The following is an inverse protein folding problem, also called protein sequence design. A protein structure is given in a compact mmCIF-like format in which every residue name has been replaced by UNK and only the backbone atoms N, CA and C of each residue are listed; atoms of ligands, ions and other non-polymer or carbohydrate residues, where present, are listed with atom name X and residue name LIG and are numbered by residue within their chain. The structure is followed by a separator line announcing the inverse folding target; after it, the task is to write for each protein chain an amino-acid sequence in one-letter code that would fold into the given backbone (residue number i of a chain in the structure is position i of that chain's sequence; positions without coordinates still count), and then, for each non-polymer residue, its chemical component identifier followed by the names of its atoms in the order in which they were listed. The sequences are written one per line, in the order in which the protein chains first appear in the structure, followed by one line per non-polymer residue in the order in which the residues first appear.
data_IF_255417861520
#
_entry.id   IF_255417861520
#
_cell.length_a   1.000
_cell.length_b   1.000
_cell.length_c   1.000
_cell.angle_alpha   90.00
_cell.angle_beta   90.00
_cell.angle_gamma   90.00
#
_symmetry.space_group_name_H-M   'P 1'
#
loop_
_entity.id
_entity.type
_entity.pdbx_description
1 polymer ?
#
# COMPACT_ATOMS: atom_id res chain seq x y z
N UNK A 1 5.36 -18.14 28.21
CA UNK A 1 6.61 -18.39 28.18
C UNK A 1 7.56 -17.76 29.21
N UNK A 2 8.65 -17.58 29.43
CA UNK A 2 8.82 -16.89 30.62
C UNK A 2 9.49 -15.20 30.40
N UNK A 3 8.93 -14.40 31.73
CA UNK A 3 8.81 -12.80 30.98
C UNK A 3 9.82 -12.14 30.42
N UNK A 4 11.17 -13.00 30.45
CA UNK A 4 12.59 -12.51 29.95
C UNK A 4 12.74 -13.10 28.03
N UNK A 5 12.05 -14.04 28.22
CA UNK A 5 12.40 -14.62 26.33
C UNK A 5 10.79 -13.08 25.84
N UNK A 6 9.65 -12.89 26.31
CA UNK A 6 8.71 -11.64 25.81
C UNK A 6 9.61 -10.27 25.66
N UNK A 7 10.08 -10.17 26.76
CA UNK A 7 11.05 -8.62 26.73
C UNK A 7 12.24 -8.49 25.81
N UNK A 8 12.43 -9.91 25.03
CA UNK A 8 13.56 -9.92 24.45
C UNK A 8 12.81 -9.77 22.51
N UNK A 9 11.93 -10.64 22.66
CA UNK A 9 11.25 -10.89 21.47
C UNK A 9 10.48 -8.91 21.24
N UNK A 10 10.14 -9.04 22.33
CA UNK A 10 9.39 -7.42 22.11
C UNK A 10 10.40 -6.04 21.88
N UNK A 11 11.68 -6.23 21.70
CA UNK A 11 12.79 -5.42 21.25
C UNK A 11 13.11 -5.99 19.71
N UNK A 12 13.06 -7.03 19.72
CA UNK A 12 13.48 -7.77 18.41
C UNK A 12 12.16 -7.25 17.30
N UNK A 13 10.93 -7.23 17.85
CA UNK A 13 10.00 -6.48 17.03
C UNK A 13 10.05 -5.33 16.96
N UNK A 14 10.55 -4.11 17.78
CA UNK A 14 10.55 -2.98 18.10
C UNK A 14 11.51 -2.78 16.73
N UNK A 15 12.76 -3.38 16.63
CA UNK A 15 13.97 -3.46 15.60
C UNK A 15 13.25 -3.28 14.54
N UNK A 16 12.52 -4.65 14.32
CA UNK A 16 12.27 -4.76 13.02
C UNK A 16 11.23 -3.55 12.53
N UNK A 17 10.38 -3.14 13.48
CA UNK A 17 9.49 -1.89 13.34
C UNK A 17 10.37 -0.54 12.71
N UNK A 18 11.44 -0.03 13.16
CA UNK A 18 12.37 0.41 12.94
C UNK A 18 12.90 0.77 11.32
N UNK A 19 13.06 -0.70 11.22
CA UNK A 19 13.76 -0.83 9.84
C UNK A 19 12.56 -1.02 8.57
N UNK A 20 11.25 -1.23 8.92
CA UNK A 20 9.78 -1.03 8.29
C UNK A 20 10.17 0.77 8.17
N UNK A 21 10.18 1.81 8.98
CA UNK A 21 9.59 3.10 9.24
C UNK A 21 10.76 3.53 8.22
N UNK A 22 11.67 3.06 7.84
CA UNK A 22 12.79 3.65 6.72
C UNK A 22 12.37 3.12 5.42
N UNK A 23 12.25 2.57 4.95
CA UNK A 23 11.80 2.03 3.71
C UNK A 23 11.12 3.05 3.03
N UNK A 24 11.40 3.98 2.00
CA UNK A 24 10.60 5.03 1.61
C UNK A 24 10.16 4.71 0.02
N UNK A 25 9.00 4.88 0.37
CA UNK A 25 8.21 4.58 -0.95
C UNK A 25 8.43 5.51 -2.25
N UNK A 26 7.69 5.50 -3.43
CA UNK A 26 7.62 6.56 -4.53
C UNK A 26 7.02 7.75 -4.55
N UNK A 27 5.88 7.37 -3.74
CA UNK A 27 5.16 8.66 -3.43
C UNK A 27 5.28 9.93 -2.64
N UNK A 28 5.52 11.26 -3.16
CA UNK A 28 5.58 12.46 -2.74
C UNK A 28 4.20 12.90 -1.70
N UNK A 29 4.95 13.56 -0.64
CA UNK A 29 3.75 13.79 0.91
C UNK A 29 3.30 15.44 -0.23
N UNK A 30 2.18 15.76 0.13
CA UNK A 30 1.57 17.05 -0.65
C UNK A 30 2.45 18.24 0.35
N UNK A 31 2.47 19.25 -0.45
CA UNK A 31 3.30 20.59 -0.04
C UNK A 31 2.80 21.30 1.02
N UNK A 32 3.25 21.33 1.86
CA UNK A 32 3.13 22.47 2.84
C UNK A 32 3.66 22.23 4.37
N UNK A 33 3.59 21.31 4.99
CA UNK A 33 4.93 21.47 6.38
C UNK A 33 5.42 20.25 6.91
N UNK A 34 5.99 20.06 5.49
CA UNK A 34 7.45 18.92 5.30
C UNK A 34 7.68 18.52 4.02
N UNK A 35 9.09 19.04 3.14
CA UNK A 35 10.24 19.14 2.95
C UNK A 35 10.01 18.21 1.53
N UNK A 36 10.19 18.25 0.14
CA UNK A 36 10.46 17.14 -0.65
C UNK A 36 10.63 16.01 -0.34
N UNK A 37 9.76 15.26 0.25
CA UNK A 37 9.93 14.20 1.14
C UNK A 37 8.88 12.88 0.21
N UNK A 38 8.95 11.71 0.40
CA UNK A 38 8.81 10.18 0.21
C UNK A 38 7.97 10.13 1.45
N UNK A 39 6.66 9.36 0.88
CA UNK A 39 6.03 8.46 2.24
C UNK A 39 6.90 7.37 2.46
N UNK A 40 6.86 7.10 3.66
CA UNK A 40 7.34 5.79 4.17
C UNK A 40 6.38 4.46 4.20
N UNK A 41 6.71 3.13 4.14
CA UNK A 41 5.91 2.49 4.26
C UNK A 41 4.80 2.17 5.83
N UNK A 42 5.51 2.85 7.10
CA UNK A 42 5.22 3.14 7.91
C UNK A 42 4.03 4.02 8.04
N UNK A 43 4.19 4.81 7.10
CA UNK A 43 3.24 6.49 7.08
C UNK A 43 2.08 5.78 6.31
N UNK A 44 2.21 5.01 5.23
CA UNK A 44 1.34 4.48 4.13
C UNK A 44 0.16 3.30 5.00
N UNK A 45 1.05 2.33 5.38
CA UNK A 45 0.34 1.65 6.48
C UNK A 45 -0.21 2.22 7.65
N UNK A 46 -0.09 2.80 8.54
CA UNK A 46 -1.15 3.72 9.31
C UNK A 46 -1.70 4.80 8.47
N UNK A 47 -1.70 5.27 7.77
CA UNK A 47 -2.75 6.23 6.93
C UNK A 47 -3.78 5.21 6.54
N UNK A 48 -3.81 4.02 5.50
CA UNK A 48 -4.27 3.04 4.76
C UNK A 48 -5.35 2.35 6.24
N UNK A 49 -4.55 2.20 7.34
CA UNK A 49 -5.34 1.48 8.37
C UNK A 49 -6.54 2.31 8.84
N UNK A 50 -6.07 3.80 9.24
CA UNK A 50 -7.09 4.82 9.63
C UNK A 50 -8.16 4.98 8.55
N UNK A 51 -7.55 4.93 7.44
CA UNK A 51 -8.86 5.24 6.47
C UNK A 51 -9.85 3.99 6.23
N UNK A 52 -9.22 2.95 6.67
CA UNK A 52 -10.02 1.54 6.46
C UNK A 52 -10.52 1.34 7.29
N UNK A 53 -9.91 1.57 8.71
CA UNK A 53 -11.49 1.65 9.38
C UNK A 53 -12.32 2.67 9.43
N UNK A 54 -12.00 3.96 8.86
CA UNK A 54 -13.30 4.59 8.88
C UNK A 54 -14.85 4.37 7.76
N UNK A 55 -13.91 3.74 6.65
CA UNK A 55 -14.39 3.87 5.59
C UNK A 55 -15.31 2.41 5.88
N UNK A 56 -14.58 1.49 6.72
CA UNK A 56 -15.28 0.47 6.98
C UNK A 56 -16.53 0.17 7.83
N UNK A 57 -16.68 1.44 8.64
CA UNK A 57 -18.06 2.20 8.88
C UNK A 57 -19.22 2.37 8.19
N UNK A 58 -19.00 2.28 7.02
CA UNK A 58 -19.66 2.24 6.23
C UNK A 58 -20.30 1.02 5.73
N UNK A 59 -19.82 -0.08 5.94
CA UNK A 59 -20.34 -1.56 5.45
C UNK A 59 -20.23 -2.68 6.60
N UNK A 60 -21.16 -2.85 6.85
CA UNK A 60 -21.35 -3.60 8.27
C UNK A 60 -21.25 -5.25 8.14
N UNK A 61 -21.19 -5.78 6.21
CA UNK A 61 -20.37 -6.73 6.22
C UNK A 61 -19.32 -7.30 6.23
N UNK A 62 -18.36 -5.88 6.60
CA UNK A 62 -16.80 -6.09 6.95
C UNK A 62 -16.38 -6.46 8.06
N UNK A 63 -15.20 -7.28 8.59
CA UNK A 63 -14.57 -7.31 9.91
C UNK A 63 -13.96 -6.24 10.16
N UNK A 64 -14.21 -5.73 10.92
CA UNK A 64 -13.05 -4.26 11.51
C UNK A 64 -11.60 -4.59 11.78
N UNK A 65 -11.81 -5.29 12.34
CA UNK A 65 -10.25 -6.40 13.42
C UNK A 65 -9.57 -6.46 11.81
N UNK A 66 -10.54 -7.36 11.04
CA UNK A 66 -9.36 -7.95 9.86
C UNK A 66 -8.87 -7.05 8.87
N UNK A 67 -9.95 -5.88 8.70
CA UNK A 67 -9.61 -4.89 7.80
C UNK A 67 -7.92 -3.80 8.68
N UNK A 68 -8.04 -3.49 9.75
CA UNK A 68 -7.23 -3.22 10.50
C UNK A 68 -5.67 -4.23 10.16
N UNK A 69 -6.00 -4.93 10.57
CA UNK A 69 -4.83 -6.29 10.64
C UNK A 69 -4.21 -6.25 9.22
N UNK A 70 -4.93 -6.04 8.10
CA UNK A 70 -4.52 -6.32 6.51
C UNK A 70 -4.08 -4.73 6.19
N UNK A 71 -4.35 -3.94 6.50
CA UNK A 71 -3.76 -2.53 6.42
C UNK A 71 -2.23 -2.49 7.27
N UNK A 72 -2.34 -3.03 8.85
CA UNK A 72 -1.16 -2.86 8.85
C UNK A 72 0.03 -3.84 8.81
N UNK A 73 -0.25 -5.31 8.29
CA UNK A 73 0.45 -5.85 8.24
C UNK A 73 0.91 -5.97 6.25
N UNK A 74 0.55 -6.29 5.44
CA UNK A 74 0.05 -5.89 4.23
C UNK A 74 1.80 -5.56 3.53
N UNK A 75 2.33 -5.06 4.07
CA UNK A 75 3.58 -4.39 3.13
C UNK A 75 4.97 -4.74 3.92
N UNK A 76 4.58 -5.74 5.00
CA UNK A 76 5.73 -6.06 5.97
C UNK A 76 6.87 -6.79 5.62
N UNK A 77 6.46 -7.74 4.25
CA UNK A 77 7.54 -8.26 3.67
C UNK A 77 8.44 -7.59 2.87
N UNK A 78 7.76 -6.01 2.75
CA UNK A 78 8.99 -4.78 1.91
C UNK A 78 10.25 -5.08 2.96
N UNK A 79 10.42 -5.39 4.14
CA UNK A 79 11.69 -5.03 4.65
C UNK A 79 12.23 -5.80 4.29
N UNK A 80 12.35 -7.30 3.72
CA UNK A 80 13.43 -7.87 2.86
C UNK A 80 13.22 -7.65 1.73
N UNK A 81 12.06 -6.99 0.59
CA UNK A 81 11.88 -7.30 -0.56
C UNK A 81 12.06 -6.06 -1.09
N UNK A 82 12.09 -4.92 -0.19
CA UNK A 82 12.18 -3.40 -0.43
C UNK A 82 10.82 -3.01 -1.55
N UNK A 83 10.27 -1.72 -1.05
CA UNK A 83 9.00 -0.86 -1.87
C UNK A 83 10.01 -0.96 -3.50
N UNK A 84 8.81 -0.78 -4.34
CA UNK A 84 8.76 -0.76 -5.54
C UNK A 84 7.55 0.05 -6.05
N UNK A 85 7.42 1.28 -7.07
CA UNK A 85 6.12 1.53 -7.45
C UNK A 85 5.75 0.73 -8.42
N UNK A 86 4.30 0.33 -8.42
CA UNK A 86 3.39 -0.46 -9.57
C UNK A 86 3.16 -0.04 -10.97
N UNK A 87 3.42 1.59 -11.20
CA UNK A 87 3.29 2.20 -12.28
C UNK A 87 4.43 2.04 -13.02
N UNK A 88 4.55 2.11 -14.48
CA UNK A 88 6.03 1.62 -15.29
C UNK A 88 6.42 0.74 -15.18
N UNK A 89 5.83 -0.28 -14.43
CA UNK A 89 6.97 -2.01 -14.74
C UNK A 89 6.57 -2.47 -15.87
N UNK A 90 7.99 -3.27 -16.25
CA UNK A 90 7.42 -4.02 -17.06
C UNK A 90 7.35 -5.50 -16.35
N UNK A 91 6.46 -6.40 -16.99
CA UNK A 91 6.19 -8.01 -17.13
C UNK A 91 7.12 -8.34 -16.07
N UNK A 92 8.78 -8.10 -16.50
CA UNK A 92 10.07 -8.62 -15.74
C UNK A 92 10.03 -8.61 -14.26
N UNK A 93 9.68 -6.85 -14.53
CA UNK A 93 9.99 -6.33 -13.05
C UNK A 93 8.94 -6.27 -12.22
N UNK A 94 7.91 -6.87 -12.47
CA UNK A 94 6.75 -7.54 -11.83
C UNK A 94 7.35 -9.17 -11.10
N UNK A 95 7.16 -9.84 -11.90
CA UNK A 95 7.79 -11.19 -11.67
C UNK A 95 8.91 -11.24 -10.73
N UNK A 96 9.70 -10.42 -10.52
CA UNK A 96 10.94 -9.95 -9.60
C UNK A 96 10.41 -9.66 -8.48
N UNK A 97 9.59 -8.61 -8.36
CA UNK A 97 8.95 -8.50 -7.42
C UNK A 97 8.25 -9.57 -6.36
N UNK A 98 7.54 -9.98 -7.47
CA UNK A 98 6.49 -11.26 -6.58
C UNK A 98 7.63 -12.27 -6.12
N UNK A 99 8.77 -12.87 -6.79
CA UNK A 99 9.92 -13.69 -6.03
C UNK A 99 10.09 -13.31 -5.22
N UNK A 100 10.89 -11.68 -4.81
CA UNK A 100 11.44 -11.35 -3.82
C UNK A 100 10.48 -11.56 -2.57
N UNK A 101 9.24 -10.72 -3.02
CA UNK A 101 8.29 -11.20 -1.89
C UNK A 101 7.72 -12.28 -1.56
N UNK A 102 8.07 -13.28 -1.65
CA UNK A 102 7.68 -14.84 -1.57
C UNK A 102 8.94 -15.08 -0.50
N UNK A 103 10.10 -15.02 -1.14
CA UNK A 103 11.42 -15.18 -0.34
C UNK A 103 11.31 -14.38 0.93
N UNK A 104 10.74 -13.08 0.48
CA UNK A 104 10.43 -12.50 2.17
C UNK A 104 9.55 -12.31 3.11
N UNK A 105 8.79 -13.16 2.68
CA UNK A 105 7.54 -13.95 3.13
C UNK A 105 8.07 -15.11 4.38
N UNK A 106 9.01 -16.00 2.97
CA UNK A 106 9.94 -16.90 4.18
C UNK A 106 10.33 -16.83 4.82
N UNK A 107 11.27 -15.85 4.67
CA UNK A 107 12.31 -14.95 5.67
C UNK A 107 11.47 -14.62 7.14
N UNK A 108 10.12 -14.17 6.97
CA UNK A 108 9.45 -13.63 7.92
C UNK A 108 9.41 -14.95 8.96
N UNK A 109 8.69 -15.52 8.34
CA UNK A 109 7.90 -16.74 9.09
C UNK A 109 9.02 -18.02 9.78
N UNK A 110 9.74 -17.50 8.86
CA UNK A 110 11.10 -18.04 9.73
C UNK A 110 11.70 -17.34 11.18
N UNK A 111 11.89 -16.01 11.07
CA UNK A 111 12.32 -14.90 12.03
C UNK A 111 11.07 -14.87 13.10
N UNK A 112 9.93 -15.28 12.90
CA UNK A 112 8.86 -14.91 13.71
C UNK A 112 8.08 -16.20 13.88
N UNK A 113 8.62 -17.40 14.06
CA UNK A 113 7.73 -18.61 14.29
C UNK A 113 6.85 -18.22 15.55
N UNK A 114 6.88 -17.66 16.52
CA UNK A 114 6.11 -16.77 17.13
C UNK A 114 5.00 -16.08 17.06
N UNK A 115 4.91 -15.44 16.02
CA UNK A 115 4.02 -14.22 15.75
C UNK A 115 3.36 -14.97 14.09
N UNK A 116 2.55 -16.37 14.13
CA UNK A 116 2.65 -16.92 12.33
C UNK A 116 1.56 -15.75 11.90
N UNK A 117 0.24 -15.45 12.96
CA UNK A 117 -0.47 -14.47 12.85
C UNK A 117 -0.01 -12.86 11.79
N UNK A 118 1.28 -12.61 11.76
CA UNK A 118 1.57 -11.49 10.66
C UNK A 118 1.71 -12.24 9.17
N UNK A 119 2.35 -13.33 9.13
CA UNK A 119 2.23 -14.01 8.08
C UNK A 119 1.06 -14.42 7.64
N UNK A 120 0.35 -15.13 8.29
CA UNK A 120 -0.66 -15.53 7.83
C UNK A 120 -1.71 -14.30 7.19
N UNK A 121 -1.63 -13.33 7.81
CA UNK A 121 -2.16 -12.13 7.56
C UNK A 121 -2.09 -11.75 5.99
N UNK A 122 -0.27 -11.26 5.69
CA UNK A 122 0.17 -11.07 4.47
C UNK A 122 -0.13 -12.15 3.11
N UNK A 123 -0.08 -13.27 3.78
CA UNK A 123 -0.75 -14.60 2.88
C UNK A 123 -2.33 -14.20 2.26
N UNK A 124 -3.18 -14.29 3.28
CA UNK A 124 -4.40 -13.89 3.41
C UNK A 124 -4.62 -12.37 2.44
N UNK A 125 -3.86 -11.53 2.77
CA UNK A 125 -3.99 -10.43 1.73
C UNK A 125 -3.64 -10.29 0.31
N UNK A 126 -2.29 -11.16 -0.10
CA UNK A 126 -2.20 -11.14 -0.94
C UNK A 126 -3.07 -12.27 -1.86
N UNK A 127 -3.64 -13.42 -1.49
CA UNK A 127 -4.54 -14.35 -2.16
C UNK A 127 -6.14 -13.52 -2.29
N UNK A 128 -6.02 -12.27 -1.41
CA UNK A 128 -7.93 -11.86 -1.48
C UNK A 128 -8.51 -12.82 -0.97
N UNK A 129 -8.12 -13.78 0.27
CA UNK A 129 -8.98 -14.90 0.60
C UNK A 129 -10.38 -14.36 1.05
N UNK A 130 -10.77 -12.88 1.65
CA UNK A 130 -12.13 -12.87 1.96
C UNK A 130 -12.46 -11.06 1.54
N UNK A 131 -13.76 -10.88 1.86
CA UNK A 131 -14.00 -9.38 1.32
C UNK A 131 -13.58 -8.45 2.22
N UNK A 132 -12.75 -9.09 3.11
CA UNK A 132 -11.84 -7.96 3.97
C UNK A 132 -10.52 -7.30 2.77
N UNK A 133 -9.97 -8.42 2.85
CA UNK A 133 -8.43 -8.28 1.99
C UNK A 133 -8.79 -7.82 0.95
N UNK A 134 -10.17 -8.33 -0.02
CA UNK A 134 -10.26 -7.70 -1.34
C UNK A 134 -10.50 -5.59 -1.12
N UNK A 135 -11.27 -5.67 -0.02
CA UNK A 135 -11.56 -4.35 0.56
C UNK A 135 -10.13 -3.65 0.63
N UNK A 136 -9.28 -4.30 1.36
CA UNK A 136 -8.35 -3.46 1.66
C UNK A 136 -7.39 -3.29 0.65
N UNK A 137 -6.76 -4.40 0.24
CA UNK A 137 -6.16 -4.05 -1.36
C UNK A 137 -6.20 -3.36 -2.38
N UNK A 138 -8.07 -3.20 -3.00
CA UNK A 138 -8.32 -2.25 -3.54
C UNK A 138 -8.50 -0.41 -2.36
N UNK A 139 -8.70 -0.35 -1.59
CA UNK A 139 -8.23 1.06 -0.91
C UNK A 139 -6.55 1.22 -1.11
N UNK A 140 -5.86 0.34 -0.27
CA UNK A 140 -4.28 0.35 -0.85
C UNK A 140 -3.99 1.16 -1.97
N UNK A 141 -4.44 0.70 -3.43
CA UNK A 141 -4.46 1.06 -4.49
C UNK A 141 -4.59 2.73 -5.06
N UNK A 142 -5.83 3.14 -3.86
CA UNK A 142 -5.92 4.56 -4.11
C UNK A 142 -5.79 5.63 -3.32
N UNK A 143 -4.98 5.14 -2.11
CA UNK A 143 -4.38 6.10 -0.78
C UNK A 143 -3.69 6.74 -2.06
N UNK A 144 -2.82 5.99 -2.47
CA UNK A 144 -1.31 7.12 -3.13
C UNK A 144 -1.93 8.19 -4.10
N UNK A 145 -3.43 7.61 -4.91
CA UNK A 145 -3.84 8.63 -5.45
C UNK A 145 -4.50 10.09 -4.56
N UNK A 146 -5.36 9.60 -3.53
CA UNK A 146 -5.83 10.98 -2.53
C UNK A 146 -3.87 11.87 -2.12
N UNK A 147 -2.99 11.40 -1.83
CA UNK A 147 -1.95 12.03 -1.95
C UNK A 147 -1.41 12.86 -3.12
N UNK A 148 -1.35 12.04 -4.63
CA UNK A 148 -1.29 12.90 -5.49
C UNK A 148 -2.36 14.15 -5.72
N UNK A 149 -3.92 13.82 -5.52
CA UNK A 149 -4.84 14.96 -5.55
C UNK A 149 -4.52 15.78 -4.92
N UNK A 150 -4.06 15.62 -3.66
CA UNK A 150 -3.60 16.69 -1.96
C UNK A 150 -2.41 17.55 -3.26
N UNK A 151 -1.19 17.04 -3.58
CA UNK A 151 -0.40 17.49 -4.33
C UNK A 151 -0.33 17.66 -5.69
N UNK A 152 -1.23 17.67 -6.10
CA UNK A 152 -1.32 18.37 -7.62
C UNK A 152 -1.23 17.30 -8.86
N UNK A 153 -0.35 16.20 -8.30
CA UNK A 153 -0.08 15.41 -9.12
C UNK A 153 1.59 15.37 -9.21
N UNK A 154 2.36 15.83 -7.84
CA UNK A 154 3.26 15.62 -7.47
C UNK A 154 4.77 14.58 -8.17
N UNK A 155 4.25 13.26 -8.11
CA UNK A 155 4.84 12.47 -8.01
C UNK A 155 4.54 12.14 -9.76
N UNK A 156 3.21 12.35 -10.23
CA UNK A 156 3.24 11.90 -11.51
C UNK A 156 4.21 12.88 -12.31
N UNK A 157 4.02 14.09 -12.29
CA UNK A 157 5.25 14.60 -12.95
C UNK A 157 6.53 15.04 -12.75
N UNK A 158 6.90 14.30 -11.68
CA UNK A 158 8.42 13.98 -11.43
C UNK A 158 8.97 13.22 -12.18
N UNK A 159 7.69 12.03 -12.25
CA UNK A 159 8.04 10.43 -13.21
C UNK A 159 7.99 10.44 -14.05
N UNK A 160 6.80 11.46 -14.95
CA UNK A 160 6.42 11.24 -16.07
C UNK A 160 5.70 10.29 -16.31
N UNK A 161 4.16 9.98 -15.17
CA UNK A 161 3.89 9.00 -15.22
C UNK A 161 2.78 9.12 -16.62
N UNK A 162 2.41 8.84 -17.07
CA UNK A 162 1.09 8.88 -17.89
C UNK A 162 -0.15 8.51 -17.23
N UNK A 163 -0.81 9.40 -17.62
CA UNK A 163 -2.79 9.47 -16.65
C UNK A 163 -3.45 8.39 -17.41
N UNK A 164 -3.45 7.99 -18.63
CA UNK A 164 -3.75 6.58 -19.01
C UNK A 164 -3.41 5.68 -18.18
N UNK A 165 -2.02 5.24 -18.01
CA UNK A 165 -1.52 4.26 -17.23
C UNK A 165 -2.10 4.33 -15.69
N UNK A 166 -2.21 5.53 -15.25
CA UNK A 166 -2.91 5.73 -13.70
C UNK A 166 -4.11 5.31 -13.67
N UNK A 167 -5.11 5.71 -14.89
CA UNK A 167 -6.30 5.29 -14.78
C UNK A 167 -6.90 3.93 -15.10
N UNK A 168 -5.86 2.88 -16.70
CA UNK A 168 -6.10 1.48 -16.39
C UNK A 168 -5.54 0.45 -15.65
N UNK A 169 -4.52 1.21 -14.71
CA UNK A 169 -4.18 0.55 -13.79
C UNK A 169 -5.26 0.24 -12.41
N UNK A 170 -5.57 1.93 -12.27
CA UNK A 170 -5.96 1.94 -10.64
C UNK A 170 -8.11 0.94 -11.08
N UNK A 171 -8.40 1.29 -12.09
CA UNK A 171 -9.33 0.91 -12.92
C UNK A 171 -9.64 -1.10 -12.54
N UNK A 172 -8.18 -1.50 -13.35
CA UNK A 172 -8.12 -2.88 -12.99
C UNK A 172 -7.89 -3.34 -11.64
N UNK A 173 -6.98 -2.81 -10.41
CA UNK A 173 -7.23 -3.22 -9.11
C UNK A 173 -8.38 -3.05 -8.33
N UNK A 174 -8.87 -2.08 -9.01
CA UNK A 174 -10.25 -1.83 -7.64
C UNK A 174 -11.22 -2.15 -7.83
N UNK A 175 -11.35 -2.91 -9.41
CA UNK A 175 -12.76 -3.48 -9.60
C UNK A 175 -13.15 -4.86 -8.68
N UNK A 176 -12.30 -5.76 -8.09
CA UNK A 176 -12.75 -6.91 -7.08
C UNK A 176 -13.55 -5.68 -5.81
N UNK A 177 -13.64 -4.93 -4.89
CA UNK A 177 -14.17 -4.18 -4.39
C UNK A 177 -14.87 -3.03 -5.32
N UNK A 178 -16.69 -3.50 -5.06
CA UNK A 178 -17.12 -2.64 -5.11
C UNK A 178 -17.34 -1.23 -4.18
N UNK A 179 -17.18 -1.40 -3.28
CA UNK A 179 -16.98 -0.12 -2.39
C UNK A 179 -16.03 0.74 -2.74
N UNK A 180 -14.93 0.24 -2.96
CA UNK A 180 -13.37 0.56 -3.38
C UNK A 180 -13.89 1.54 -4.48
N UNK A 181 -14.59 0.70 -5.36
CA UNK A 181 -14.25 1.23 -7.28
C UNK A 181 -15.69 2.55 -7.39
N UNK A 182 -16.21 2.33 -6.51
CA UNK A 182 -17.62 3.20 -6.48
C UNK A 182 -17.04 4.67 -5.76
N UNK A 183 -15.83 4.79 -4.88
CA UNK A 183 -15.08 5.91 -4.64
C UNK A 183 -13.96 6.52 -5.90
N UNK A 184 -13.23 5.04 -6.43
CA UNK A 184 -11.81 4.93 -7.50
C UNK A 184 -12.95 5.78 -8.53
N UNK A 185 -14.26 5.66 -8.84
CA UNK A 185 -14.65 6.77 -9.83
C UNK A 185 -14.86 8.35 -9.74
N UNK A 186 -15.41 8.40 -8.39
CA UNK A 186 -15.20 9.85 -8.00
C UNK A 186 -13.52 10.62 -8.06
N UNK A 187 -12.95 9.50 -7.78
CA UNK A 187 -11.31 10.28 -8.08
C UNK A 187 -10.83 10.28 -9.45
N UNK A 188 -11.39 9.51 -10.02
CA UNK A 188 -10.96 9.08 -11.51
C UNK A 188 -11.87 10.61 -12.09
N UNK A 189 -12.67 10.67 -12.01
CA UNK A 189 -13.39 11.82 -12.92
C UNK A 189 -12.37 13.03 -12.58
N UNK A 190 -12.06 13.37 -11.30
CA UNK A 190 -11.46 14.46 -10.30
C UNK A 190 -9.88 14.80 -11.48
N UNK A 191 -9.15 13.15 -11.67
CA UNK A 191 -7.66 13.37 -11.91
C UNK A 191 -7.89 13.59 -13.80
N UNK A 192 -9.41 13.16 -14.40
CA UNK A 192 -9.46 13.31 -15.90
C UNK A 192 -9.91 14.88 -15.93
N UNK A 193 -9.74 15.80 -14.98
CA UNK A 193 -10.46 16.80 -15.36
C UNK A 193 -9.62 17.56 -14.87
N UNK A 194 -7.41 17.12 -14.72
CA UNK A 194 -6.77 18.34 -14.48
C UNK A 194 -5.27 17.79 -14.98
N UNK A 195 -5.45 18.08 -16.43
CA UNK A 195 -4.25 17.63 -17.05
C UNK A 195 -3.26 18.15 -17.35
N UNK A 196 -3.36 19.59 -16.07
CA UNK A 196 -2.11 20.14 -15.82
C UNK A 196 -1.47 19.13 -14.48
N UNK A 197 -1.73 18.25 -13.94
CA UNK A 197 -1.43 17.43 -13.06
C UNK A 197 -0.41 16.17 -13.73
N UNK A 198 -0.53 15.96 -15.16
CA UNK A 198 0.24 15.00 -16.08
C UNK A 198 1.72 16.17 -17.19
N UNK A 199 2.23 15.28 -17.68
CA UNK A 199 3.21 16.10 -18.86
C UNK A 199 2.40 16.05 -20.00
N UNK A 200 1.84 16.79 -20.76
CA UNK A 200 1.44 16.93 -22.03
C UNK A 200 2.07 15.97 -22.44
N UNK A 201 1.04 14.30 -23.20
CA UNK A 201 1.56 13.51 -23.64
C UNK A 201 2.08 14.17 -25.21
N UNK A 202 3.29 13.71 -25.38
CA UNK A 202 4.14 14.44 -26.11
C UNK A 202 3.28 14.17 -27.75
N UNK A 203 2.56 14.85 -28.40
CA UNK A 203 2.31 13.99 -29.66
C UNK A 203 3.63 14.15 -30.30
N UNK A 204 4.14 12.78 -30.89
CA UNK A 204 4.74 12.47 -31.58
C UNK A 204 5.31 13.49 -32.47
#
# INVERSE_FOLDING_TARGET
MKPERHAKRLLDLQDLLVNFSEIERLIYMPDGKHTDRKETDTEHSYNLAILAWYLCGSFPHLDRDKVIRYALMHDMVEIHAGDVMAIGRTAEQQATKDEREAEALNQLKSEWPDFSDMTDTIEEYEEQKDPEAVFVKALDKITPMMLQILSNGKTWKKYDILRSEVIQLKDEKTAPSKEVNEIWHVFREQILAHDDWFKTDKAD
#
